data_IF_127717303362
#
_entry.id   IF_127717303362
#
_cell.length_a   1.000
_cell.length_b   1.000
_cell.length_c   1.000
_cell.angle_alpha   90.00
_cell.angle_beta   90.00
_cell.angle_gamma   90.00
#
_symmetry.space_group_name_H-M   'P 1'
#
loop_
_entity.id
_entity.type
_entity.pdbx_description
1 polymer ?
#
# COMPACT_ATOMS: atom_id res chain seq x y z
N UNK A 1 10.68 -1.84 -30.58
CA UNK A 1 11.04 -1.44 -29.00
C UNK A 1 10.50 -1.34 -28.52
N UNK A 2 9.10 -0.35 -28.50
CA UNK A 2 8.87 0.87 -27.92
C UNK A 2 7.76 0.12 -27.16
N UNK A 3 7.04 -0.14 -27.19
CA UNK A 3 5.71 -1.21 -26.54
C UNK A 3 5.99 -2.04 -25.23
N UNK A 4 7.09 -2.95 -25.68
CA UNK A 4 7.54 -4.24 -25.44
C UNK A 4 7.97 -3.90 -23.90
N UNK A 5 8.90 -2.75 -23.49
CA UNK A 5 9.56 -2.83 -22.82
C UNK A 5 8.30 -1.74 -21.54
N UNK A 6 7.79 -1.39 -21.80
CA UNK A 6 6.07 -0.81 -20.90
C UNK A 6 5.73 -1.86 -20.22
N UNK A 7 5.18 -2.42 -20.71
CA UNK A 7 4.64 -3.87 -20.04
C UNK A 7 5.13 -4.86 -19.43
N UNK A 8 6.91 -4.94 -19.64
CA UNK A 8 7.80 -5.46 -18.69
C UNK A 8 7.90 -5.00 -17.59
N UNK A 9 7.41 -3.82 -17.13
CA UNK A 9 7.74 -3.20 -16.17
C UNK A 9 6.24 -2.87 -15.24
N UNK A 10 5.60 -3.54 -15.46
CA UNK A 10 4.50 -3.47 -14.87
C UNK A 10 4.29 -4.48 -13.83
N UNK A 11 3.70 -4.17 -12.80
CA UNK A 11 3.17 -4.93 -11.34
C UNK A 11 1.71 -6.52 -11.99
N UNK A 12 2.38 -7.64 -11.96
CA UNK A 12 0.95 -8.36 -11.83
C UNK A 12 0.07 -8.28 -10.72
N UNK A 13 -1.21 -7.47 -10.59
CA UNK A 13 -1.97 -7.30 -10.18
C UNK A 13 -2.74 -8.49 -9.74
N UNK A 14 -2.30 -9.50 -8.51
CA UNK A 14 -2.96 -10.43 -8.44
C UNK A 14 -4.03 -10.84 -7.29
N UNK A 15 -5.50 -10.94 -7.49
CA UNK A 15 -6.76 -11.32 -6.73
C UNK A 15 -6.11 -12.43 -5.99
N UNK A 16 -6.86 -12.40 -4.47
CA UNK A 16 -6.67 -13.58 -3.55
C UNK A 16 -7.97 -14.91 -3.54
N UNK A 17 -8.62 -14.79 -5.12
CA UNK A 17 -8.91 -16.11 -5.58
C UNK A 17 -7.85 -16.26 -6.37
N UNK A 18 -7.03 -15.75 -7.18
CA UNK A 18 -5.98 -16.78 -7.99
C UNK A 18 -5.15 -17.46 -6.84
N UNK A 19 -4.40 -17.00 -5.65
CA UNK A 19 -4.12 -17.80 -4.70
C UNK A 19 -4.78 -18.74 -4.31
N UNK A 20 -5.53 -18.46 -4.25
CA UNK A 20 -6.55 -19.50 -3.49
C UNK A 20 -6.41 -20.56 -4.29
N UNK A 21 -6.34 -20.35 -5.85
CA UNK A 21 -6.37 -21.45 -6.39
C UNK A 21 -5.12 -22.17 -6.98
N UNK A 22 -4.16 -21.70 -7.00
CA UNK A 22 -2.63 -21.85 -6.10
C UNK A 22 -2.20 -22.92 -5.32
N UNK A 23 -3.36 -22.87 -4.61
CA UNK A 23 -3.29 -23.33 -2.93
C UNK A 23 -3.80 -24.39 -3.63
N UNK A 24 -4.96 -24.60 -3.77
CA UNK A 24 -5.66 -25.60 -4.61
C UNK A 24 -5.69 -26.85 -5.29
N UNK A 25 -5.06 -26.43 -6.15
CA UNK A 25 -3.77 -26.95 -7.15
C UNK A 25 -5.48 -26.27 -8.82
N UNK A 26 -6.22 -25.71 -8.38
CA UNK A 26 -7.19 -25.64 -9.38
C UNK A 26 -6.96 -24.93 -10.32
N UNK A 27 -7.69 -24.63 -11.75
CA UNK A 27 -7.82 -23.79 -12.77
C UNK A 27 -7.84 -22.22 -12.16
N UNK A 28 -7.19 -21.47 -13.58
CA UNK A 28 -7.26 -20.32 -13.31
C UNK A 28 -7.39 -19.95 -15.16
N UNK A 29 -8.69 -19.25 -15.38
CA UNK A 29 -9.53 -18.85 -16.56
C UNK A 29 -8.74 -17.37 -17.21
N UNK A 30 -8.18 -17.08 -18.35
CA UNK A 30 -7.73 -15.87 -19.05
C UNK A 30 -8.99 -15.41 -19.96
N UNK A 31 -9.47 -14.31 -19.34
CA UNK A 31 -10.55 -13.84 -19.86
C UNK A 31 -10.18 -12.71 -20.88
N UNK A 32 -11.00 -12.21 -22.18
CA UNK A 32 -10.71 -11.24 -22.54
C UNK A 32 -11.40 -9.83 -21.97
N UNK A 33 -10.69 -8.82 -21.53
CA UNK A 33 -11.20 -7.37 -21.18
C UNK A 33 -12.81 -7.19 -21.54
N UNK A 34 -12.43 -6.96 -22.91
CA UNK A 34 -13.69 -6.62 -23.16
C UNK A 34 -14.98 -7.53 -23.31
N UNK A 35 -14.86 -8.84 -22.79
CA UNK A 35 -15.69 -9.76 -22.38
C UNK A 35 -16.65 -9.49 -20.72
N UNK A 36 -15.17 -9.14 -20.32
CA UNK A 36 -15.41 -8.71 -18.71
C UNK A 36 -15.22 -7.88 -17.73
N UNK A 37 -15.34 -6.44 -18.33
CA UNK A 37 -15.05 -5.29 -18.09
C UNK A 37 -15.40 -4.77 -16.98
N UNK A 38 -16.16 -6.11 -16.01
CA UNK A 38 -16.39 -5.44 -14.52
C UNK A 38 -15.51 -5.57 -13.90
N UNK A 39 -14.53 -6.99 -13.78
CA UNK A 39 -13.82 -7.34 -13.33
C UNK A 39 -12.36 -6.49 -12.59
N UNK A 40 -12.47 -5.46 -13.85
CA UNK A 40 -11.22 -4.71 -13.27
C UNK A 40 -11.79 -3.66 -12.27
N UNK A 41 -13.12 -3.50 -11.88
CA UNK A 41 -13.24 -2.76 -10.67
C UNK A 41 -13.69 -3.14 -9.72
N UNK A 42 -14.18 -5.26 -9.78
CA UNK A 42 -14.45 -5.19 -8.58
C UNK A 42 -13.36 -5.85 -7.82
N UNK A 43 -13.42 -6.16 -6.62
CA UNK A 43 -12.26 -6.59 -5.50
C UNK A 43 -12.82 -7.66 -4.57
N UNK A 44 -12.30 -8.34 -3.74
CA UNK A 44 -12.43 -9.56 -2.74
C UNK A 44 -13.91 -10.21 -3.13
N UNK A 45 -15.04 -10.63 -2.54
CA UNK A 45 -15.80 -11.54 -3.08
C UNK A 45 -16.73 -11.24 -3.89
N UNK A 46 -17.20 -10.08 -4.28
CA UNK A 46 -17.55 -9.54 -5.34
C UNK A 46 -16.65 -9.68 -6.72
N UNK A 47 -15.46 -9.61 -6.96
CA UNK A 47 -14.48 -10.35 -7.55
C UNK A 47 -14.52 -11.65 -8.21
N UNK A 48 -14.75 -12.09 -6.54
CA UNK A 48 -14.61 -13.55 -6.92
C UNK A 48 -16.19 -14.27 -7.56
N UNK A 49 -16.74 -14.00 -7.17
CA UNK A 49 -18.26 -14.43 -7.24
C UNK A 49 -18.63 -14.14 -8.96
N UNK A 50 -18.31 -12.92 -8.98
CA UNK A 50 -18.71 -12.25 -10.57
C UNK A 50 -17.32 -13.20 -11.33
N UNK A 51 -16.06 -13.27 -11.44
CA UNK A 51 -15.48 -14.37 -11.72
C UNK A 51 -15.72 -15.55 -12.15
N UNK A 52 -16.37 -16.46 -11.41
CA UNK A 52 -16.73 -17.80 -11.45
C UNK A 52 -18.27 -17.91 -12.24
N UNK A 53 -18.99 -16.65 -12.21
CA UNK A 53 -20.04 -16.38 -13.04
C UNK A 53 -19.63 -16.52 -14.53
N UNK A 54 -17.99 -15.92 -14.75
CA UNK A 54 -17.73 -15.68 -15.86
C UNK A 54 -17.67 -17.29 -16.46
N UNK A 55 -16.50 -17.70 -15.62
CA UNK A 55 -16.22 -19.31 -15.59
C UNK A 55 -17.48 -20.66 -16.52
N UNK A 56 -18.39 -19.72 -15.67
CA UNK A 56 -19.69 -20.63 -16.08
C UNK A 56 -20.43 -20.46 -17.57
N UNK A 57 -20.43 -19.09 -17.69
CA UNK A 57 -20.45 -18.49 -19.14
C UNK A 57 -19.74 -19.37 -20.19
N UNK A 58 -18.59 -19.03 -19.67
CA UNK A 58 -17.75 -20.15 -21.08
C UNK A 58 -17.96 -21.47 -20.89
N UNK A 59 -17.98 -22.13 -19.95
CA UNK A 59 -18.60 -23.62 -20.03
C UNK A 59 -19.53 -23.52 -20.82
N UNK A 60 -20.66 -23.17 -21.18
CA UNK A 60 -21.66 -23.02 -21.49
C UNK A 60 -21.46 -22.58 -22.48
N UNK A 61 -20.59 -22.11 -23.31
CA UNK A 61 -20.28 -21.48 -24.38
C UNK A 61 -20.67 -20.28 -25.11
N UNK A 62 -20.90 -19.51 -23.80
CA UNK A 62 -21.38 -18.16 -24.33
C UNK A 62 -20.39 -16.48 -24.28
N UNK A 63 -19.36 -17.41 -24.00
CA UNK A 63 -17.89 -16.70 -24.27
C UNK A 63 -16.95 -17.24 -25.34
N UNK A 64 -16.56 -16.30 -26.14
CA UNK A 64 -15.70 -16.34 -27.34
C UNK A 64 -14.36 -16.51 -26.83
N UNK A 65 -13.98 -15.38 -25.93
CA UNK A 65 -12.07 -15.47 -26.18
C UNK A 65 -11.81 -15.62 -24.36
N UNK A 66 -11.86 -16.65 -24.07
CA UNK A 66 -11.28 -17.33 -23.56
C UNK A 66 -10.22 -18.72 -23.00
N UNK A 67 -9.00 -18.73 -22.12
CA UNK A 67 -8.39 -19.73 -21.75
C UNK A 67 -8.11 -20.13 -20.27
N UNK A 68 -8.70 -21.47 -20.04
CA UNK A 68 -8.42 -22.20 -18.62
C UNK A 68 -6.82 -22.83 -18.96
N UNK A 69 -6.33 -22.18 -17.49
CA UNK A 69 -4.81 -22.91 -17.32
C UNK A 69 -4.48 -23.04 -16.09
N UNK A 70 -3.55 -24.36 -15.38
CA UNK A 70 -3.55 -24.48 -14.19
C UNK A 70 -2.92 -23.39 -13.87
N UNK A 71 -3.61 -22.94 -12.02
CA UNK A 71 -2.86 -21.55 -11.68
C UNK A 71 -1.83 -21.74 -11.06
N UNK A 72 -1.17 -22.83 -10.58
CA UNK A 72 -0.08 -23.25 -10.19
C UNK A 72 1.56 -22.87 -11.36
N UNK A 73 0.74 -23.48 -13.01
CA UNK A 73 1.87 -23.28 -13.55
C UNK A 73 1.92 -21.61 -14.16
N UNK A 74 0.82 -21.03 -14.58
CA UNK A 74 0.72 -19.72 -14.45
C UNK A 74 1.63 -18.98 -13.25
N UNK A 75 0.93 -19.59 -11.87
CA UNK A 75 2.03 -18.79 -10.91
C UNK A 75 3.49 -19.29 -11.26
N UNK A 76 3.89 -20.58 -11.46
CA UNK A 76 5.65 -20.63 -11.65
C UNK A 76 5.85 -20.02 -12.35
N UNK A 77 5.02 -19.36 -14.22
CA UNK A 77 5.90 -19.00 -14.77
C UNK A 77 6.21 -17.11 -14.62
N UNK A 78 5.15 -16.63 -13.75
CA UNK A 78 4.88 -15.36 -13.15
C UNK A 78 6.48 -15.62 -12.66
N UNK A 79 6.43 -16.16 -11.43
CA UNK A 79 7.90 -16.67 -10.47
C UNK A 79 9.03 -16.80 -11.07
N UNK A 80 9.30 -17.32 -12.43
CA UNK A 80 10.21 -17.40 -13.18
C UNK A 80 11.02 -16.40 -13.52
N UNK A 81 10.02 -15.31 -14.20
CA UNK A 81 10.38 -14.44 -15.05
C UNK A 81 10.63 -13.16 -14.21
N UNK A 82 10.28 -13.21 -13.25
CA UNK A 82 10.51 -12.36 -11.59
C UNK A 82 12.11 -12.67 -11.13
N UNK A 83 12.27 -13.83 -11.25
CA UNK A 83 13.24 -14.31 -10.54
C UNK A 83 14.51 -13.80 -11.44
N UNK A 84 14.30 -14.36 -12.59
CA UNK A 84 15.09 -14.34 -14.36
C UNK A 84 15.98 -12.76 -14.40
N UNK A 85 14.16 -11.89 -14.05
CA UNK A 85 14.90 -10.28 -14.87
C UNK A 85 14.48 -9.27 -13.91
N UNK A 86 13.94 -9.88 -12.55
CA UNK A 86 13.43 -8.41 -11.83
C UNK A 86 12.15 -8.23 -11.85
N UNK A 87 11.58 -8.51 -13.15
CA UNK A 87 10.48 -8.30 -13.51
C UNK A 87 9.57 -8.71 -14.31
N UNK A 88 8.05 -8.54 -14.23
CA UNK A 88 7.42 -8.04 -13.79
C UNK A 88 6.99 -8.14 -11.92
N UNK A 89 6.55 -6.85 -11.05
CA UNK A 89 6.72 -7.17 -9.81
C UNK A 89 5.45 -7.92 -9.49
N UNK A 90 5.51 -8.46 -8.13
CA UNK A 90 3.93 -8.61 -7.84
C UNK A 90 2.97 -8.20 -6.74
N UNK A 91 2.02 -7.38 -7.12
CA UNK A 91 1.25 -6.69 -6.11
C UNK A 91 -0.23 -7.57 -6.26
N UNK A 92 -0.75 -7.32 -4.78
CA UNK A 92 -2.07 -8.09 -4.09
C UNK A 92 -3.08 -7.41 -3.75
N UNK A 93 -3.73 -7.45 -5.62
CA UNK A 93 -5.08 -6.30 -5.61
C UNK A 93 -6.10 -6.32 -4.65
N UNK A 94 -6.80 -7.13 -4.13
CA UNK A 94 -7.82 -7.11 -2.56
C UNK A 94 -7.15 -6.80 -1.36
N UNK A 95 -6.41 -7.10 -1.02
CA UNK A 95 -5.23 -6.60 0.14
C UNK A 95 -5.07 -5.01 -0.13
N UNK A 96 -4.65 -4.20 -1.33
CA UNK A 96 -4.84 -3.18 -1.52
C UNK A 96 -5.83 -2.05 -1.61
N UNK A 97 -6.61 -2.85 -1.98
CA UNK A 97 -7.78 -2.35 -2.10
C UNK A 97 -8.55 -1.95 -0.71
N UNK A 98 -9.08 -3.82 -0.10
CA UNK A 98 -9.53 -3.90 1.08
C UNK A 98 -9.14 -3.37 2.04
N UNK A 99 -7.67 -2.91 2.33
CA UNK A 99 -7.42 -1.90 3.25
C UNK A 99 -6.94 -0.48 2.87
N UNK A 100 -7.50 0.13 1.78
CA UNK A 100 -7.37 1.33 1.66
C UNK A 100 -8.08 2.02 2.18
N UNK A 101 -7.78 3.50 3.10
CA UNK A 101 -8.66 4.11 3.81
C UNK A 101 -10.09 4.93 2.80
N UNK A 102 -9.60 4.91 1.28
CA UNK A 102 -9.73 5.38 0.22
C UNK A 102 -11.14 4.59 -0.19
N UNK A 103 -11.63 3.14 -0.10
CA UNK A 103 -12.52 2.61 -0.66
C UNK A 103 -14.49 3.28 -1.21
N UNK A 104 -14.32 4.09 -0.30
CA UNK A 104 -15.76 5.36 -0.83
C UNK A 104 -15.26 5.73 -1.79
N UNK A 105 -14.27 6.37 -2.15
CA UNK A 105 -13.53 7.32 -3.17
C UNK A 105 -13.30 6.91 -4.48
N UNK A 106 -13.23 5.10 -5.00
CA UNK A 106 -12.66 4.49 -5.52
C UNK A 106 -12.08 3.64 -5.70
N UNK A 107 -11.68 3.07 -6.99
CA UNK A 107 -11.08 1.20 -6.36
C UNK A 107 -9.40 1.61 -7.21
N UNK A 108 -8.55 0.82 -6.83
CA UNK A 108 -6.99 1.14 -7.08
C UNK A 108 -6.75 0.05 -8.10
N UNK A 109 -6.34 0.62 -9.49
CA UNK A 109 -6.21 -0.39 -10.35
C UNK A 109 -4.60 -0.85 -10.95
N UNK A 110 -4.09 -0.14 -10.22
CA UNK A 110 -2.70 -0.30 -10.43
C UNK A 110 -1.25 -0.48 -9.16
N UNK A 111 -0.59 -0.46 -9.13
CA UNK A 111 0.49 0.58 -8.54
C UNK A 111 1.03 1.62 -9.21
N UNK A 112 2.06 1.88 -8.68
CA UNK A 112 3.48 2.74 -9.28
C UNK A 112 4.81 1.48 -9.59
N UNK A 113 5.67 1.82 -10.12
CA UNK A 113 6.63 0.82 -10.69
C UNK A 113 7.08 0.07 -9.39
N UNK A 114 7.44 0.94 -8.31
CA UNK A 114 8.08 0.07 -7.28
C UNK A 114 6.90 0.04 -6.58
N UNK A 115 5.71 -0.13 -6.19
CA UNK A 115 4.73 -1.05 -5.81
C UNK A 115 4.35 -0.65 -4.46
N UNK A 116 5.34 0.51 -3.91
CA UNK A 116 4.97 0.72 -3.04
C UNK A 116 3.35 1.82 -2.79
N UNK A 117 3.05 2.57 -3.86
CA UNK A 117 2.05 3.21 -3.68
C UNK A 117 0.38 2.85 -4.44
N UNK A 118 -0.28 2.79 -3.17
CA UNK A 118 -1.88 2.45 -3.54
C UNK A 118 -2.92 3.40 -3.60
N UNK A 119 -3.08 4.00 -4.31
CA UNK A 119 -3.91 5.18 -4.40
C UNK A 119 -5.16 4.78 -5.84
N UNK A 120 -6.04 5.19 -5.44
CA UNK A 120 -7.82 5.08 -6.36
C UNK A 120 -7.03 6.02 -7.65
N UNK A 121 -7.97 5.66 -8.89
CA UNK A 121 -7.34 6.35 -9.82
C UNK A 121 -8.87 6.19 -10.97
N UNK A 122 -9.16 7.20 -11.44
CA UNK A 122 -10.37 7.04 -12.40
C UNK A 122 -10.41 8.23 -13.77
N UNK A 123 -10.92 8.12 -14.76
CA UNK A 123 -10.95 9.25 -15.65
C UNK A 123 -10.54 10.31 -15.66
N UNK A 124 -10.84 11.34 -14.42
CA UNK A 124 -10.36 12.66 -14.26
C UNK A 124 -9.49 12.41 -12.70
N UNK A 125 -8.90 11.25 -12.09
CA UNK A 125 -7.99 11.39 -11.33
C UNK A 125 -6.73 10.63 -11.48
N UNK A 126 -5.89 11.07 -11.73
CA UNK A 126 -4.40 10.59 -12.10
C UNK A 126 -3.53 10.68 -10.35
N UNK A 127 -3.46 9.53 -9.93
CA UNK A 127 -2.89 9.81 -8.48
C UNK A 127 -1.07 10.32 -8.24
N UNK A 128 -0.79 10.60 -7.61
CA UNK A 128 0.66 11.66 -7.81
C UNK A 128 1.28 11.04 -6.24
N UNK A 129 2.42 11.08 -6.59
CA UNK A 129 3.24 10.44 -5.22
C UNK A 129 3.34 11.87 -4.60
N UNK A 130 3.97 11.58 -3.21
CA UNK A 130 4.67 12.98 -2.31
C UNK A 130 5.44 12.02 -1.04
N UNK A 131 6.51 11.39 -1.40
CA UNK A 131 7.39 10.88 -0.79
C UNK A 131 8.36 11.57 0.50
N UNK A 132 8.37 10.94 1.62
CA UNK A 132 9.41 11.01 2.13
C UNK A 132 9.93 9.60 3.02
N UNK A 133 11.16 10.01 3.68
CA UNK A 133 11.64 8.71 3.97
C UNK A 133 12.75 8.92 5.77
N UNK A 134 11.99 8.38 6.92
CA UNK A 134 12.86 8.41 7.96
C UNK A 134 14.16 7.95 8.16
N UNK A 135 15.27 8.87 8.27
CA UNK A 135 16.41 8.11 8.49
C UNK A 135 16.51 7.68 10.06
N UNK A 136 16.71 6.54 9.66
CA UNK A 136 16.41 5.40 11.12
C UNK A 136 17.85 5.60 12.19
N UNK A 137 18.78 5.47 11.23
CA UNK A 137 20.08 5.24 11.94
C UNK A 137 20.72 6.77 12.76
N UNK A 138 20.02 7.64 12.28
CA UNK A 138 20.36 9.43 12.85
C UNK A 138 18.81 9.61 13.91
N UNK A 139 18.06 8.73 14.12
CA UNK A 139 17.05 8.68 14.93
C UNK A 139 17.57 7.39 16.58
N UNK A 140 19.03 6.93 16.13
CA UNK A 140 19.49 6.02 17.49
C UNK A 140 20.13 6.88 18.52
N UNK A 141 20.00 6.54 19.74
CA UNK A 141 20.61 7.38 20.92
C UNK A 141 20.73 6.20 21.76
N UNK A 142 21.96 6.02 22.21
CA UNK A 142 22.30 4.80 23.15
C UNK A 142 22.39 3.40 22.79
N UNK A 143 22.29 3.19 21.86
CA UNK A 143 21.62 1.84 21.02
C UNK A 143 20.36 1.38 21.22
N UNK A 144 19.38 2.63 20.96
CA UNK A 144 17.50 2.52 21.17
C UNK A 144 17.23 3.46 20.53
N UNK A 145 15.96 3.30 19.85
CA UNK A 145 15.41 4.46 18.89
C UNK A 145 14.58 5.41 19.97
N UNK A 146 15.38 6.69 19.73
CA UNK A 146 14.76 8.07 20.49
C UNK A 146 13.53 8.32 20.12
N UNK A 147 12.83 7.53 20.55
CA UNK A 147 11.10 7.86 20.23
C UNK A 147 11.06 9.36 20.11
N UNK A 148 11.23 10.36 21.05
CA UNK A 148 11.05 11.80 21.16
C UNK A 148 11.26 12.43 20.17
N UNK A 149 12.59 12.24 19.41
CA UNK A 149 13.30 12.55 18.22
C UNK A 149 12.44 11.90 17.31
N UNK A 150 12.18 10.85 16.92
CA UNK A 150 11.01 10.28 15.95
C UNK A 150 10.17 10.86 15.74
N UNK A 151 9.21 11.37 16.54
CA UNK A 151 8.06 12.09 17.06
C UNK A 151 8.36 13.78 16.18
N UNK A 152 9.20 14.11 16.66
CA UNK A 152 9.08 15.27 16.32
C UNK A 152 9.81 15.30 14.76
N UNK A 153 10.16 14.81 14.31
CA UNK A 153 10.79 14.21 12.98
C UNK A 153 9.33 14.20 11.92
N UNK A 154 8.53 13.21 12.33
CA UNK A 154 7.39 12.51 12.03
C UNK A 154 6.67 13.93 11.63
N UNK A 155 6.54 14.13 13.06
CA UNK A 155 5.67 15.83 12.68
C UNK A 155 5.73 16.60 11.64
N UNK A 156 7.29 17.06 11.71
CA UNK A 156 7.47 17.94 10.71
C UNK A 156 7.36 17.32 9.33
N UNK A 157 7.85 16.24 8.72
CA UNK A 157 7.97 15.35 7.88
C UNK A 157 6.50 15.38 7.18
N UNK A 158 5.58 15.06 7.65
CA UNK A 158 4.25 14.87 7.45
C UNK A 158 3.21 16.30 7.04
N UNK A 159 3.82 17.73 7.34
CA UNK A 159 4.05 19.14 7.53
C UNK A 159 4.39 19.60 6.11
N UNK A 160 5.67 18.94 6.06
CA UNK A 160 6.48 19.26 4.64
C UNK A 160 6.02 19.05 3.67
N UNK A 161 5.61 17.46 3.66
CA UNK A 161 4.50 16.72 2.68
C UNK A 161 3.43 17.47 2.09
N UNK A 162 2.22 17.69 3.45
CA UNK A 162 1.37 18.08 3.15
C UNK A 162 1.55 19.35 2.25
N UNK A 163 2.62 20.24 2.59
CA UNK A 163 2.93 21.55 2.12
C UNK A 163 3.28 21.22 0.53
N UNK A 164 3.73 20.42 0.06
CA UNK A 164 4.25 19.81 -1.20
C UNK A 164 3.11 20.18 -2.02
N UNK A 165 1.52 19.25 -1.24
CA UNK A 165 0.50 19.12 -2.45
C UNK A 165 0.33 20.34 -2.80
N UNK A 166 0.38 21.36 -2.06
CA UNK A 166 -0.17 23.07 -2.71
C UNK A 166 1.18 23.53 -3.11
N UNK A 167 2.14 23.48 -3.54
CA UNK A 167 3.67 24.13 -4.14
C UNK A 167 4.03 23.37 -5.00
N UNK A 168 3.26 22.28 -5.34
CA UNK A 168 3.80 21.09 -6.92
C UNK A 168 3.10 21.78 -7.73
N UNK A 169 4.31 21.31 -8.86
CA UNK A 169 3.69 21.92 -10.52
C UNK A 169 2.93 20.68 -10.85
N UNK A 170 1.65 21.07 -11.14
CA UNK A 170 1.00 19.77 -12.24
C UNK A 170 0.96 19.66 -13.36
N UNK A 171 1.58 18.92 -14.19
CA UNK A 171 1.36 19.32 -15.71
C UNK A 171 0.51 18.91 -16.37
N UNK A 172 -0.37 18.31 -15.57
CA UNK A 172 -2.15 17.63 -16.21
C UNK A 172 -2.97 18.23 -15.04
N UNK A 173 -4.06 18.64 -15.30
CA UNK A 173 -5.09 19.16 -14.50
C UNK A 173 -5.53 17.91 -13.49
N UNK A 174 -6.19 16.66 -14.34
CA UNK A 174 -6.13 15.80 -13.81
C UNK A 174 -5.45 15.23 -12.15
N UNK A 175 -4.13 14.64 -12.55
CA UNK A 175 -3.04 14.64 -11.43
C UNK A 175 -3.48 16.29 -9.98
N UNK A 176 -3.38 17.04 -10.75
CA UNK A 176 -3.48 18.44 -9.80
C UNK A 176 -4.57 18.11 -9.10
N UNK A 177 -6.18 17.94 -9.79
CA UNK A 177 -7.28 17.06 -9.27
C UNK A 177 -7.63 16.45 -8.39
N UNK A 178 -6.80 15.18 -8.30
CA UNK A 178 -6.47 13.96 -7.52
C UNK A 178 -5.93 14.38 -6.46
N UNK A 179 -4.71 14.81 -6.54
CA UNK A 179 -3.82 15.18 -5.48
C UNK A 179 -4.84 16.53 -4.18
N UNK A 180 -4.82 17.57 -4.90
CA UNK A 180 -5.74 18.34 -4.26
C UNK A 180 -7.00 17.38 -3.75
N UNK A 181 -7.41 17.37 -3.98
CA UNK A 181 -8.98 16.36 -3.41
C UNK A 181 -8.67 15.63 -2.24
N UNK A 182 -7.71 15.00 -2.67
CA UNK A 182 -7.67 13.03 -1.46
C UNK A 182 -6.84 13.90 -0.73
N UNK A 183 -5.20 14.55 -1.05
CA UNK A 183 -4.62 15.07 -0.47
C UNK A 183 -3.40 13.59 0.17
N UNK A 184 -3.06 12.49 -0.67
CA UNK A 184 -2.41 11.42 -0.33
C UNK A 184 -0.69 12.08 0.01
N UNK A 185 0.03 11.58 0.70
CA UNK A 185 1.31 11.66 1.35
C UNK A 185 1.73 10.20 1.35
N UNK A 186 3.22 9.69 1.52
CA UNK A 186 3.69 8.88 1.98
C UNK A 186 4.94 8.58 2.74
N UNK A 187 4.84 8.66 4.05
CA UNK A 187 6.23 8.57 4.88
C UNK A 187 6.86 7.41 4.94
N UNK A 188 7.72 6.92 4.87
CA UNK A 188 8.48 5.65 5.30
C UNK A 188 9.78 5.57 5.56
N UNK A 189 10.57 5.13 6.16
CA UNK A 189 11.82 4.95 6.46
C UNK A 189 12.62 4.04 5.51
N UNK A 190 14.34 5.09 5.87
CA UNK A 190 15.70 4.36 4.93
C UNK A 190 16.48 3.97 6.35
N UNK A 191 17.90 3.39 6.21
CA UNK A 191 19.07 3.50 7.21
C UNK A 191 18.57 2.04 8.08
N UNK A 192 17.48 0.74 8.15
CA UNK A 192 17.13 0.31 8.95
C UNK A 192 18.43 -0.69 9.46
N UNK A 193 18.93 -1.50 8.37
CA UNK A 193 19.76 -2.06 8.55
C UNK A 193 21.34 -1.12 9.37
N UNK A 194 21.31 -0.26 9.12
CA UNK A 194 22.24 0.76 9.85
C UNK A 194 21.94 1.19 11.75
N UNK A 195 20.76 0.86 11.32
CA UNK A 195 20.33 1.01 12.92
C UNK A 195 19.71 -0.29 13.79
N UNK A 196 20.06 -1.42 12.88
CA UNK A 196 20.11 -2.70 13.16
C UNK A 196 21.83 -3.06 13.95
N UNK A 197 22.51 -2.13 13.01
CA UNK A 197 24.16 -2.69 13.48
C UNK A 197 24.16 -1.73 14.96
N UNK A 198 23.62 -0.73 14.73
CA UNK A 198 24.09 0.16 15.89
C UNK A 198 23.66 -0.36 17.17
N UNK A 199 22.65 -1.74 17.24
CA UNK A 199 21.74 -2.47 18.28
C UNK A 199 22.72 -4.04 18.27
N UNK A 200 23.68 -3.93 17.20
CA UNK A 200 24.34 -5.31 17.20
C UNK A 200 22.63 -6.47 16.82
N UNK A 201 22.50 -5.97 16.08
CA UNK A 201 20.86 -7.03 15.35
C UNK A 201 21.41 -7.44 14.28
N UNK A 202 21.60 -8.82 13.95
CA UNK A 202 21.48 -9.51 12.62
C UNK A 202 20.07 -9.81 12.10
N UNK A 203 19.90 -9.38 11.05
CA UNK A 203 19.11 -8.99 9.92
C UNK A 203 17.92 -10.13 9.64
N UNK A 204 18.97 -11.40 9.67
CA UNK A 204 17.67 -12.52 9.98
C UNK A 204 17.41 -12.91 11.02
N UNK A 205 17.26 -11.82 12.40
CA UNK A 205 17.03 -12.43 13.37
C UNK A 205 15.24 -12.27 14.15
N UNK A 206 15.06 -12.60 14.91
CA UNK A 206 13.65 -11.95 15.04
C UNK A 206 13.45 -10.65 16.20
N UNK A 207 14.78 -10.52 16.53
CA UNK A 207 14.96 -9.36 17.25
C UNK A 207 14.79 -8.13 16.05
N UNK A 208 15.13 -8.39 14.61
CA UNK A 208 15.04 -7.50 13.94
C UNK A 208 13.57 -7.92 13.47
N UNK A 209 12.45 -8.84 13.24
CA UNK A 209 11.16 -8.42 13.10
C UNK A 209 10.70 -7.70 14.16
N UNK A 210 11.17 -7.64 15.22
CA UNK A 210 10.32 -6.78 16.53
C UNK A 210 11.03 -5.36 16.48
N UNK A 211 12.12 -5.61 15.66
CA UNK A 211 12.67 -3.74 15.65
C UNK A 211 11.63 -3.13 14.62
N UNK A 212 11.58 -3.88 13.25
CA UNK A 212 10.40 -3.21 12.13
C UNK A 212 9.75 -3.09 12.95
N UNK A 213 8.78 -3.70 13.80
CA UNK A 213 7.39 -3.52 13.84
C UNK A 213 7.69 -2.57 14.99
N UNK A 214 7.87 -2.28 15.99
CA UNK A 214 7.72 -1.25 17.13
C UNK A 214 8.24 0.02 15.97
N UNK A 215 9.60 0.07 15.06
CA UNK A 215 10.14 1.15 14.77
C UNK A 215 8.98 1.88 13.51
N UNK A 216 8.13 0.91 12.41
CA UNK A 216 6.99 1.36 11.52
C UNK A 216 6.14 1.83 12.90
N UNK A 217 5.35 0.97 13.73
CA UNK A 217 4.16 1.24 14.57
C UNK A 217 4.69 2.77 15.01
N UNK A 218 5.46 2.96 15.82
CA UNK A 218 6.15 4.42 16.05
C UNK A 218 5.56 5.53 14.91
N UNK A 219 6.44 5.64 13.49
CA UNK A 219 6.71 6.27 12.54
C UNK A 219 4.69 6.30 11.88
N UNK A 220 4.05 5.23 11.94
CA UNK A 220 2.82 5.44 11.42
C UNK A 220 1.84 5.98 12.53
N UNK A 221 1.82 5.82 13.43
CA UNK A 221 1.50 6.13 14.76
C UNK A 221 0.82 7.53 14.67
N UNK A 222 2.61 8.60 14.85
CA UNK A 222 2.72 9.73 15.17
C UNK A 222 2.30 10.21 13.44
N UNK A 223 2.38 9.94 12.36
CA UNK A 223 1.95 10.45 11.15
C UNK A 223 0.86 10.40 10.54
N UNK A 224 -0.20 9.48 12.05
CA UNK A 224 -1.32 9.56 11.56
C UNK A 224 -1.70 10.84 12.80
N UNK A 225 -1.43 10.38 14.02
CA UNK A 225 -1.63 11.79 15.23
C UNK A 225 -1.21 13.35 14.31
N UNK A 226 -0.13 13.39 13.25
CA UNK A 226 0.54 14.82 12.48
C UNK A 226 -0.43 15.64 11.41
N UNK A 227 -1.06 14.11 10.91
CA UNK A 227 -2.47 14.86 10.51
C UNK A 227 -4.01 14.88 10.36
N UNK A 228 -3.43 14.80 11.90
CA UNK A 228 -5.07 14.80 12.66
C UNK A 228 -4.73 16.61 12.93
N UNK A 229 -3.16 16.79 13.97
CA UNK A 229 -3.03 17.71 13.86
C UNK A 229 -3.52 19.02 12.66
N UNK A 230 -3.03 18.79 11.65
CA UNK A 230 -2.93 19.12 10.65
C UNK A 230 -4.50 19.72 10.09
N UNK A 231 -5.58 18.84 10.16
CA UNK A 231 -6.77 18.30 9.66
C UNK A 231 -7.23 19.80 10.85
N UNK A 232 -7.33 19.82 11.96
CA UNK A 232 -7.80 20.75 12.97
C UNK A 232 -7.15 22.12 12.53
N UNK A 233 -5.57 22.51 11.87
CA UNK A 233 -5.16 23.52 12.26
C UNK A 233 -5.36 23.93 10.14
N UNK A 234 -5.86 23.16 9.65
CA UNK A 234 -6.63 23.47 8.25
C UNK A 234 -7.70 23.05 7.33
N UNK A 235 -8.30 21.97 8.19
CA UNK A 235 -9.90 21.57 7.77
C UNK A 235 -9.08 20.03 6.95
N UNK A 236 -9.98 19.11 6.87
CA UNK A 236 -9.66 17.83 6.44
C UNK A 236 -9.88 17.92 5.10
N UNK A 237 -8.85 16.92 4.25
CA UNK A 237 -9.23 16.52 2.95
C UNK A 237 -10.86 16.16 2.26
N UNK A 238 -10.73 16.73 1.00
CA UNK A 238 -12.09 16.81 0.75
C UNK A 238 -13.35 15.49 0.80
N UNK A 239 -12.36 14.41 0.66
CA UNK A 239 -13.03 13.41 0.36
C UNK A 239 -12.51 12.43 1.64
N UNK A 240 -12.62 12.80 3.10
CA UNK A 240 -12.66 12.88 4.05
C UNK A 240 -13.89 11.47 4.97
N UNK A 241 -15.06 12.23 4.42
CA UNK A 241 -16.56 11.95 4.73
C UNK A 241 -16.79 10.35 4.29
N UNK A 242 -16.76 9.18 4.96
CA UNK A 242 -17.43 8.05 4.59
C UNK A 242 -15.83 7.53 4.52
N UNK A 243 -14.86 7.90 4.34
CA UNK A 243 -13.35 7.25 4.19
C UNK A 243 -13.33 6.20 5.87
N UNK A 244 -12.55 4.90 5.47
CA UNK A 244 -12.07 4.43 6.42
C UNK A 244 -11.98 5.05 8.29
N UNK A 245 -10.88 6.36 8.00
CA UNK A 245 -10.71 7.08 9.02
C UNK A 245 -12.09 7.83 9.48
N UNK A 246 -13.21 8.09 8.90
CA UNK A 246 -14.38 8.77 9.50
C UNK A 246 -15.37 7.94 10.10
N UNK A 247 -14.86 6.44 9.81
CA UNK A 247 -15.46 5.40 10.57
C UNK A 247 -14.92 5.14 12.04
N UNK A 248 -13.61 5.61 12.07
CA UNK A 248 -12.82 4.85 13.25
C UNK A 248 -12.10 3.83 12.84
N UNK A 249 -11.92 3.85 11.42
CA UNK A 249 -11.13 2.24 11.13
C UNK A 249 -9.87 2.58 10.91
N UNK A 250 -8.85 2.02 11.74
CA UNK A 250 -7.40 2.63 11.81
C UNK A 250 -6.50 1.55 10.82
N UNK A 251 -5.20 1.61 10.02
CA UNK A 251 -4.34 0.43 9.28
C UNK A 251 -4.94 -0.81 9.81
N UNK A 252 -4.49 -0.98 11.22
CA UNK A 252 -4.47 -2.55 12.12
C UNK A 252 -5.90 -2.67 12.24
N UNK A 253 -7.13 -1.86 11.94
CA UNK A 253 -8.48 -2.29 11.84
C UNK A 253 -8.74 -2.76 10.51
N UNK A 254 -8.15 -2.82 9.49
CA UNK A 254 -9.04 -2.76 8.39
C UNK A 254 -8.00 -4.71 7.87
N UNK A 255 -7.19 -4.96 9.02
CA UNK A 255 -7.02 -6.44 8.86
C UNK A 255 -8.45 -7.51 9.33
N UNK A 256 -9.69 -7.04 9.74
CA UNK A 256 -10.56 -7.46 9.89
C UNK A 256 -11.14 -7.16 8.63
N UNK A 257 -11.41 -6.31 7.75
CA UNK A 257 -12.03 -6.40 6.48
C UNK A 257 -11.57 -7.27 5.57
N UNK A 258 -10.27 -7.27 5.68
CA UNK A 258 -9.26 -8.60 4.83
C UNK A 258 -9.81 -10.18 5.45
N UNK A 259 -9.98 -10.09 6.24
CA UNK A 259 -10.61 -11.65 7.02
C UNK A 259 -11.64 -12.00 6.82
N UNK A 260 -12.46 -11.03 6.81
CA UNK A 260 -14.04 -11.41 6.51
C UNK A 260 -13.96 -11.56 4.93
N UNK A 261 -13.21 -10.89 3.84
CA UNK A 261 -13.02 -11.10 2.72
C UNK A 261 -12.49 -12.66 1.79
N UNK A 262 -11.09 -11.90 3.00
CA UNK A 262 -10.20 -13.70 2.04
C UNK A 262 -10.45 -14.76 2.81
N UNK A 263 -11.10 -14.69 4.21
CA UNK A 263 -10.99 -15.88 5.41
C UNK A 263 -9.98 -15.74 5.94
N UNK A 264 -10.34 -16.37 7.09
CA UNK A 264 -9.13 -16.03 8.22
C UNK A 264 -8.72 -17.04 8.52
N UNK A 265 -8.61 -18.17 8.03
CA UNK A 265 -8.02 -19.34 8.04
C UNK A 265 -6.59 -18.69 7.13
N UNK A 266 -6.86 -17.62 6.17
CA UNK A 266 -5.24 -16.92 5.32
C UNK A 266 -4.87 -16.16 6.07
N UNK A 267 -4.81 -15.72 6.77
CA UNK A 267 -4.51 -14.73 7.71
C UNK A 267 -3.51 -15.25 8.77
N UNK A 268 -2.25 -14.95 8.60
CA UNK A 268 -1.29 -15.52 10.11
C UNK A 268 -0.64 -13.55 10.42
N UNK A 269 -0.92 -12.46 10.77
CA UNK A 269 -0.53 -11.64 10.90
C UNK A 269 -0.71 -11.40 12.60
N UNK A 270 0.66 -10.47 12.93
CA UNK A 270 0.91 -9.85 14.43
C UNK A 270 -0.23 -9.14 14.63
N UNK A 271 -0.80 -8.83 15.50
CA UNK A 271 -2.18 -7.75 16.07
C UNK A 271 -1.38 -6.86 17.44
N UNK A 272 -0.07 -6.97 17.71
CA UNK A 272 0.56 -6.74 19.05
C UNK A 272 0.17 -4.47 18.97
N UNK A 273 0.68 -4.50 20.10
CA UNK A 273 0.67 -2.78 20.08
C UNK A 273 0.57 -2.38 20.64
N UNK A 274 1.97 -1.61 21.12
CA UNK A 274 2.37 -0.89 21.69
C UNK A 274 2.14 0.48 22.63
N UNK A 275 1.15 1.36 21.38
CA UNK A 275 1.08 2.56 21.53
C UNK A 275 -0.23 2.92 21.97
N UNK A 276 -1.12 3.77 22.50
CA UNK A 276 -2.57 4.01 23.10
C UNK A 276 -3.20 4.47 21.51
N UNK A 277 -3.36 3.14 20.48
CA UNK A 277 -4.25 3.59 19.58
C UNK A 277 -5.72 3.84 19.70
N UNK A 278 -6.77 3.59 20.42
CA UNK A 278 -7.56 4.00 21.00
C UNK A 278 -7.78 5.60 21.50
N UNK A 279 -6.92 6.01 21.79
CA UNK A 279 -7.02 7.58 21.80
C UNK A 279 -6.39 8.11 20.55
N UNK A 280 -5.63 7.39 19.99
CA UNK A 280 -5.54 8.18 18.24
C UNK A 280 -6.72 8.15 17.35
N UNK A 281 -7.59 6.87 17.73
CA UNK A 281 -8.83 6.81 16.93
C UNK A 281 -10.01 7.98 17.59
N UNK A 282 -10.10 8.05 18.65
CA UNK A 282 -10.80 9.18 19.13
C UNK A 282 -10.31 10.71 18.27
N UNK A 283 -8.98 10.59 18.44
CA UNK A 283 -8.69 11.74 17.78
C UNK A 283 -9.10 12.04 16.32
N UNK A 284 -8.30 11.29 15.68
CA UNK A 284 -9.10 10.96 14.07
C UNK A 284 -10.62 11.17 13.68
N UNK A 285 -11.25 10.45 14.68
CA UNK A 285 -12.81 10.97 14.28
C UNK A 285 -13.53 11.99 14.92
N UNK A 286 -12.76 12.72 15.97
CA UNK A 286 -13.06 14.14 16.55
C UNK A 286 -12.75 15.47 15.13
N UNK A 287 -11.55 15.29 15.26
CA UNK A 287 -10.53 16.27 14.68
C UNK A 287 -10.28 15.91 13.02
N UNK A 288 -10.62 14.72 12.65
CA UNK A 288 -10.69 14.51 10.93
C UNK A 288 -8.88 14.06 10.56
N UNK A 289 -8.61 13.91 9.18
CA UNK A 289 -7.82 13.52 8.71
C UNK A 289 -7.34 15.29 7.39
N UNK A 290 -5.85 15.36 7.64
CA UNK A 290 -5.79 15.87 6.74
C UNK A 290 -5.15 15.96 5.06
N UNK A 291 -4.49 14.25 5.34
CA UNK A 291 -4.50 13.51 3.80
C UNK A 291 -5.03 12.04 4.40
N UNK A 292 -5.44 11.60 3.15
CA UNK A 292 -6.07 10.52 2.61
C UNK A 292 -4.79 9.03 3.05
N UNK A 293 -3.98 8.98 3.05
CA UNK A 293 -2.93 8.14 3.11
C UNK A 293 -1.59 9.29 3.84
N UNK A 294 -1.20 8.32 4.67
CA UNK A 294 0.44 8.81 5.56
C UNK A 294 1.47 8.51 5.33
N UNK A 295 1.17 6.81 4.91
CA UNK A 295 2.52 5.73 4.95
C UNK A 295 2.66 5.48 3.48
N UNK A 296 4.24 5.44 3.20
CA UNK A 296 4.61 4.22 2.30
C UNK A 296 6.10 3.98 2.27
N UNK A 297 6.44 3.24 2.59
CA UNK A 297 7.79 2.32 2.21
C UNK A 297 8.26 2.70 0.50
N UNK A 298 8.97 4.04 0.47
CA UNK A 298 9.51 3.92 -0.87
C UNK A 298 10.95 3.34 -1.21
N UNK A 299 11.59 2.82 -2.08
CA UNK A 299 12.93 1.75 -2.23
C UNK A 299 14.02 2.75 -1.54
N UNK A 300 14.35 4.50 -1.89
CA UNK A 300 15.11 5.67 -1.31
C UNK A 300 16.46 5.63 -1.90
N UNK A 301 16.59 4.75 -3.57
CA UNK A 301 17.67 4.54 -4.19
C UNK A 301 18.91 5.77 -3.82
N UNK A 302 18.24 6.64 -4.36
CA UNK A 302 19.22 8.49 -4.48
C UNK A 302 19.15 8.55 -3.32
N UNK A 303 18.17 8.89 -1.77
CA UNK A 303 18.70 9.71 -1.03
C UNK A 303 19.27 8.92 -0.03
N UNK A 304 19.12 7.31 0.03
CA UNK A 304 19.85 6.78 0.86
C UNK A 304 21.04 6.86 0.71
N UNK A 305 21.55 6.82 -0.70
CA UNK A 305 23.25 7.16 -0.94
C UNK A 305 23.55 8.38 -0.49
N UNK A 306 23.00 9.68 -0.76
CA UNK A 306 23.21 10.94 -0.52
C UNK A 306 23.55 11.06 0.60
N UNK A 307 22.85 10.49 2.02
CA UNK A 307 22.22 10.64 3.40
C UNK A 307 23.19 9.41 4.09
N UNK A 308 24.19 8.76 3.05
CA UNK A 308 24.97 7.46 3.29
C UNK A 308 24.65 6.58 4.41
N UNK A 309 23.09 5.81 3.87
CA UNK A 309 22.80 4.95 4.79
C UNK A 309 22.19 3.83 3.87
N UNK A 310 21.85 2.89 4.55
CA UNK A 310 21.26 1.71 3.50
C UNK A 310 19.78 1.87 2.84
N UNK A 311 19.25 1.40 1.82
CA UNK A 311 18.06 1.71 1.26
C UNK A 311 16.86 1.45 2.02
N UNK A 312 16.02 1.98 2.49
CA UNK A 312 14.58 1.60 2.76
C UNK A 312 14.72 0.59 3.92
N UNK A 313 14.09 -0.48 4.16
CA UNK A 313 14.18 -1.66 4.86
C UNK A 313 15.06 -2.93 4.53
N UNK A 314 16.14 -2.64 3.08
CA UNK A 314 17.10 -3.68 2.48
C UNK A 314 18.54 -3.21 3.22
N UNK A 315 18.77 -5.12 3.35
CA UNK A 315 20.09 -5.17 4.24
C UNK A 315 21.54 -4.34 3.46
#
# INVERSE_FOLDING_TARGET
>A
RGLGDVYKRQANWVPDLFMKRVEKDENWTLFSPGETPELHDLIGKAFEEKYEEYEKKAAAGEMDQFKSIPAKELWRKMLTMLFETGHPWITFKDACNLRSPQQHAGVIHSSNLCTEITLNTSADEIAVCNLGSVNLARHMKDGKLDEEKVKQTVSTAIRMLDNVININYYSVETARNSNMKHRPIGLGMMGFQDALYVQDIAYCSDDAVDFADKSMELISYYAIHASTELAKERGSYETYEGSLWSKGILPKDSIEILAENRGSEYLNVDRSETLDWDTLRKKVMSDGMRNSNVMAIAPTATISNITGVTQSVEP
#
